data_IF_132566008917
#
_entry.id   IF_132566008917
#
_cell.length_a   1.000
_cell.length_b   1.000
_cell.length_c   1.000
_cell.angle_alpha   90.00
_cell.angle_beta   90.00
_cell.angle_gamma   90.00
#
_symmetry.space_group_name_H-M   'P 1'
#
loop_
_entity.id
_entity.type
_entity.pdbx_description
1 polymer ?
#
# COMPACT_ATOMS: atom_id res chain seq x y z
N UNK A 1 -22.70 0.84 -11.10
CA UNK A 1 -22.55 1.93 -10.37
C UNK A 1 -20.60 1.70 -9.53
N UNK A 2 -20.62 0.22 -9.47
CA UNK A 2 -19.16 0.15 -8.25
C UNK A 2 -18.44 0.35 -9.63
N UNK A 3 -17.99 0.14 -10.79
CA UNK A 3 -17.37 0.10 -11.83
C UNK A 3 -16.12 1.19 -11.83
N UNK A 4 -17.79 2.50 -11.78
CA UNK A 4 -16.87 3.71 -12.04
C UNK A 4 -16.12 4.28 -10.98
N UNK A 5 -15.85 3.72 -10.01
CA UNK A 5 -14.78 4.28 -8.88
C UNK A 5 -13.26 3.40 -9.03
N UNK A 6 -13.73 2.55 -9.96
CA UNK A 6 -12.12 1.54 -10.11
C UNK A 6 -11.09 2.48 -10.70
N UNK A 7 -11.85 3.10 -11.71
CA UNK A 7 -11.35 4.09 -12.82
C UNK A 7 -10.21 5.39 -12.40
N UNK A 8 -10.41 5.70 -11.01
CA UNK A 8 -9.91 7.17 -10.39
C UNK A 8 -8.75 6.72 -9.56
N UNK A 9 -9.08 5.17 -8.72
CA UNK A 9 -7.86 5.12 -8.36
C UNK A 9 -6.68 3.89 -8.85
N UNK A 10 -7.42 3.15 -9.45
CA UNK A 10 -6.23 2.17 -10.13
C UNK A 10 -6.44 2.25 -11.52
N UNK A 11 -4.87 1.60 -11.81
CA UNK A 11 -4.76 1.82 -13.04
C UNK A 11 -5.66 0.23 -14.04
N UNK A 12 -6.43 0.24 -14.21
CA UNK A 12 -7.08 -0.97 -15.08
C UNK A 12 -6.88 -0.91 -16.20
N UNK A 13 -6.40 -2.71 -16.58
CA UNK A 13 -6.83 -3.31 -18.13
C UNK A 13 -7.30 -2.29 -18.59
N UNK A 14 -7.29 -2.00 -19.90
CA UNK A 14 -8.23 -2.05 -21.16
C UNK A 14 -8.84 -3.67 -21.75
N UNK A 15 -7.75 -4.45 -22.23
CA UNK A 15 -7.81 -5.50 -22.50
C UNK A 15 -7.08 -6.75 -22.38
N UNK A 16 -7.15 -7.99 -22.60
CA UNK A 16 -6.00 -8.82 -22.63
C UNK A 16 -6.47 -10.38 -23.97
N UNK A 17 -5.13 -10.24 -24.52
CA UNK A 17 -5.25 -11.79 -25.38
C UNK A 17 -4.24 -12.61 -25.07
N UNK A 18 -4.58 -13.43 -25.94
CA UNK A 18 -3.37 -14.70 -25.44
C UNK A 18 -2.54 -15.03 -27.08
N UNK A 19 -1.48 -15.14 -26.81
CA UNK A 19 -0.24 -15.10 -28.18
C UNK A 19 1.19 -15.80 -27.58
N UNK A 20 1.37 -16.70 -27.89
CA UNK A 20 2.63 -17.45 -28.11
C UNK A 20 3.06 -18.09 -26.55
N UNK A 21 1.58 -18.98 -26.29
CA UNK A 21 1.81 -19.40 -24.50
C UNK A 21 1.62 -18.75 -23.36
N UNK A 22 1.67 -17.17 -23.45
CA UNK A 22 1.55 -16.13 -22.79
C UNK A 22 -0.14 -15.44 -22.83
N UNK A 23 -0.49 -14.45 -21.88
CA UNK A 23 -1.25 -13.56 -21.76
C UNK A 23 -0.55 -12.20 -22.62
N UNK A 24 -1.01 -11.45 -22.73
CA UNK A 24 -0.53 -10.15 -23.03
C UNK A 24 -1.90 -9.23 -22.81
N UNK A 25 -1.49 -7.89 -21.59
CA UNK A 25 -2.04 -7.32 -21.14
C UNK A 25 -2.16 -5.95 -21.89
N UNK A 26 -3.45 -4.98 -22.29
CA UNK A 26 -3.39 -3.75 -22.83
C UNK A 26 -3.36 -3.07 -21.90
N UNK A 27 -2.93 -2.12 -21.27
CA UNK A 27 -2.82 -0.51 -20.39
C UNK A 27 -3.14 0.58 -21.13
N UNK A 28 -3.92 1.31 -20.86
CA UNK A 28 -3.93 3.21 -21.19
C UNK A 28 -2.47 3.55 -21.25
N UNK A 29 -1.75 4.17 -21.88
CA UNK A 29 -0.65 4.82 -22.09
C UNK A 29 -1.43 5.90 -20.86
N UNK A 30 -0.18 6.27 -20.01
CA UNK A 30 -0.83 7.45 -19.17
C UNK A 30 0.44 8.48 -19.38
N UNK A 31 0.15 9.44 -19.37
CA UNK A 31 1.76 10.44 -20.03
C UNK A 31 2.46 10.49 -19.24
N UNK A 32 3.37 11.22 -19.00
CA UNK A 32 4.40 11.64 -17.71
C UNK A 32 3.55 10.74 -16.20
N UNK A 33 4.54 9.99 -16.37
CA UNK A 33 4.48 9.67 -14.92
C UNK A 33 5.93 9.52 -13.81
N UNK A 34 5.56 9.37 -12.72
CA UNK A 34 6.61 9.45 -11.21
C UNK A 34 5.90 8.20 -10.68
N UNK A 35 6.94 7.01 -10.30
CA UNK A 35 6.48 6.18 -9.13
C UNK A 35 6.63 7.22 -7.60
N UNK A 36 5.77 6.71 -6.47
CA UNK A 36 6.38 7.23 -5.37
C UNK A 36 7.57 7.15 -4.99
N UNK A 37 8.17 6.14 -5.16
CA UNK A 37 9.56 5.43 -5.50
C UNK A 37 10.72 6.34 -5.75
N UNK A 38 10.34 6.89 -7.05
CA UNK A 38 11.30 8.02 -7.68
C UNK A 38 10.73 9.32 -7.50
N UNK A 39 9.61 9.66 -6.86
CA UNK A 39 9.20 10.93 -6.12
C UNK A 39 9.39 10.86 -4.82
N UNK A 40 9.78 10.07 -3.57
CA UNK A 40 10.35 10.12 -2.54
C UNK A 40 11.99 10.67 -2.75
N UNK A 41 12.19 10.28 -3.47
CA UNK A 41 13.71 10.82 -3.85
C UNK A 41 14.08 11.88 -4.15
N UNK A 42 13.04 12.71 -4.73
CA UNK A 42 13.07 14.15 -5.15
C UNK A 42 12.66 14.77 -3.72
N UNK A 43 12.25 14.42 -2.31
CA UNK A 43 11.71 15.28 -1.12
C UNK A 43 12.65 14.52 -0.46
N UNK A 44 13.07 15.91 0.15
CA UNK A 44 13.93 16.00 1.37
C UNK A 44 13.31 15.64 2.66
N UNK A 45 13.93 16.11 3.65
CA UNK A 45 12.98 16.05 4.84
C UNK A 45 11.76 16.23 4.93
N UNK A 46 10.29 15.37 5.30
CA UNK A 46 8.98 15.91 5.17
C UNK A 46 8.58 16.66 6.72
N UNK A 47 8.37 17.53 6.00
CA UNK A 47 7.79 18.48 6.96
C UNK A 47 6.18 18.12 7.06
N UNK A 48 5.41 18.68 8.48
CA UNK A 48 4.10 17.82 8.96
C UNK A 48 3.16 18.53 7.63
N UNK A 49 2.95 19.58 7.14
CA UNK A 49 2.42 19.61 6.65
C UNK A 49 2.22 18.74 5.10
N UNK A 50 3.42 18.71 4.69
CA UNK A 50 3.51 17.56 3.21
C UNK A 50 3.49 16.07 4.13
N UNK A 51 3.22 15.49 5.11
CA UNK A 51 2.72 14.64 5.58
C UNK A 51 1.01 14.16 4.80
N UNK A 52 0.38 15.47 6.08
CA UNK A 52 -0.80 15.55 6.05
C UNK A 52 -1.25 15.64 4.07
N UNK A 53 -0.56 16.07 3.63
CA UNK A 53 -1.04 16.51 1.88
C UNK A 53 -0.65 15.47 1.25
N UNK A 54 0.71 14.47 1.50
CA UNK A 54 0.72 13.41 0.90
C UNK A 54 -0.27 12.26 1.40
N UNK A 55 -0.51 12.21 2.81
CA UNK A 55 -2.14 11.27 2.82
C UNK A 55 -3.06 11.64 2.01
N UNK A 56 -3.92 13.12 2.05
CA UNK A 56 -4.62 13.17 1.17
C UNK A 56 -4.06 12.84 -0.43
N UNK A 57 -3.57 13.21 -0.85
CA UNK A 57 -3.22 12.66 -1.70
C UNK A 57 -3.61 10.66 -2.44
N UNK A 58 -3.11 10.17 -1.08
CA UNK A 58 -2.79 8.58 -1.43
C UNK A 58 -4.52 8.16 -1.17
N UNK A 59 -5.70 8.74 -1.09
CA UNK A 59 -6.92 8.79 -0.17
C UNK A 59 -7.13 8.23 -1.55
N UNK A 60 -7.11 8.76 -2.91
CA UNK A 60 -8.21 7.32 -3.65
C UNK A 60 -7.59 6.36 -3.96
N UNK A 61 -5.92 5.99 -3.75
CA UNK A 61 -5.55 4.59 -3.45
C UNK A 61 -6.31 3.74 -2.54
N UNK A 62 -6.54 3.84 -1.00
CA UNK A 62 -6.98 3.56 -0.01
C UNK A 62 -8.49 3.28 -0.46
N UNK A 63 -9.46 4.53 -1.37
CA UNK A 63 -10.74 3.94 -1.90
C UNK A 63 -10.16 2.86 -2.82
N UNK A 64 -9.46 2.79 -3.45
CA UNK A 64 -9.48 1.74 -4.41
C UNK A 64 -8.91 0.25 -4.19
N UNK A 65 -8.56 0.37 -3.01
CA UNK A 65 -7.82 -1.05 -2.30
C UNK A 65 -8.91 -1.40 -1.72
N UNK A 66 -9.99 -0.80 -1.27
CA UNK A 66 -10.93 -0.88 -0.48
C UNK A 66 -12.13 -1.74 -1.33
N UNK A 67 -12.05 -1.09 -2.59
CA UNK A 67 -13.07 -1.70 -3.55
C UNK A 67 -12.91 -3.03 -4.28
N UNK A 68 -11.17 -3.25 -4.28
CA UNK A 68 -10.67 -4.30 -4.52
C UNK A 68 -11.43 -5.48 -3.28
N UNK A 69 -11.41 -4.67 -2.09
CA UNK A 69 -11.46 -5.75 -0.81
C UNK A 69 -13.03 -6.24 -1.01
N UNK A 70 -14.10 -5.04 -1.06
CA UNK A 70 -14.97 -5.37 -1.30
C UNK A 70 -15.50 -6.43 -2.33
N UNK A 71 -14.59 -6.49 -3.66
CA UNK A 71 -14.90 -7.34 -4.74
C UNK A 71 -14.33 -9.13 -4.06
N UNK A 72 -13.96 -8.97 -2.97
CA UNK A 72 -13.00 -10.09 -2.53
C UNK A 72 -11.91 -10.31 -3.17
N UNK A 73 -11.41 -9.60 -3.77
CA UNK A 73 -9.79 -9.20 -4.03
C UNK A 73 -8.94 -8.69 -3.28
N UNK A 74 -7.34 -9.34 -2.69
CA UNK A 74 -6.49 -8.75 -2.51
C UNK A 74 -4.88 -8.46 -3.59
N UNK A 75 -4.81 -7.71 -3.07
CA UNK A 75 -3.72 -6.62 -4.51
C UNK A 75 -2.48 -7.84 -4.33
N UNK A 76 -2.18 -8.14 -3.00
CA UNK A 76 -0.98 -8.75 -2.72
C UNK A 76 0.52 -8.14 -3.26
N UNK A 77 0.67 -7.05 -3.43
CA UNK A 77 1.70 -6.13 -4.28
C UNK A 77 2.56 -4.60 -3.98
N UNK A 78 1.46 -4.05 -2.87
CA UNK A 78 1.32 -3.24 -2.84
C UNK A 78 3.00 -2.82 -2.24
N UNK A 79 3.22 -1.47 -2.74
CA UNK A 79 4.88 -0.97 -3.29
C UNK A 79 5.01 0.59 -3.69
N UNK A 80 6.00 1.08 -3.00
CA UNK A 80 6.12 2.72 -3.82
C UNK A 80 6.39 1.88 -5.13
N UNK A 81 6.86 1.08 -5.89
CA UNK A 81 6.70 1.26 -7.14
C UNK A 81 5.33 0.98 -8.09
N UNK A 82 4.75 0.82 -7.15
CA UNK A 82 3.35 0.37 -7.68
C UNK A 82 2.30 1.30 -8.00
N UNK A 83 2.95 2.26 -7.08
CA UNK A 83 1.79 4.26 -6.78
C UNK A 83 2.02 4.94 -7.62
N UNK A 84 2.10 5.19 -8.18
CA UNK A 84 2.14 6.40 -9.52
C UNK A 84 1.67 7.48 -8.96
N UNK A 85 2.29 9.19 -9.53
CA UNK A 85 1.78 10.08 -9.57
C UNK A 85 1.56 10.70 -11.03
N UNK A 86 0.23 11.30 -11.47
CA UNK A 86 -0.05 11.80 -12.39
C UNK A 86 0.50 13.16 -12.37
N UNK A 87 0.87 14.14 -13.28
CA UNK A 87 1.31 15.55 -13.85
C UNK A 87 0.33 16.05 -12.68
N UNK A 88 -1.58 15.93 -12.50
CA UNK A 88 -2.03 16.38 -11.61
C UNK A 88 -2.43 16.19 -10.15
N UNK A 89 -0.88 15.72 -9.79
CA UNK A 89 -0.44 15.34 -8.61
C UNK A 89 -1.38 13.81 -8.01
N UNK A 90 -2.73 13.69 -8.71
CA UNK A 90 -3.29 12.65 -8.79
C UNK A 90 -2.42 11.19 -8.34
N UNK A 91 -2.73 10.17 -7.32
CA UNK A 91 -1.75 8.92 -6.99
C UNK A 91 -2.69 8.13 -7.60
N UNK A 92 -2.39 6.53 -8.19
CA UNK A 92 -2.87 5.95 -8.64
C UNK A 92 -2.16 4.39 -8.34
N UNK A 93 -2.83 3.63 -8.17
CA UNK A 93 -2.63 2.04 -7.55
C UNK A 93 -2.49 1.74 -9.23
N UNK A 94 -1.26 0.68 -9.89
CA UNK A 94 -1.10 0.28 -10.64
C UNK A 94 -1.46 -1.67 -10.09
N UNK A 95 -2.25 -1.85 -11.02
CA UNK A 95 -2.54 -3.52 -10.84
C UNK A 95 -1.73 -4.44 -11.38
N UNK A 96 -1.27 -5.46 -10.38
CA UNK A 96 -0.30 -6.41 -11.30
C UNK A 96 -1.45 -7.75 -11.08
N UNK A 97 -1.47 -8.37 -12.29
CA UNK A 97 -2.04 -9.08 -12.48
C UNK A 97 -1.54 -11.08 -12.25
N UNK A 98 -0.36 -10.77 -11.59
CA UNK A 98 0.83 -11.91 -11.09
C UNK A 98 0.34 -11.55 -9.29
N UNK A 99 -0.06 -10.58 -8.69
CA UNK A 99 -0.07 -10.70 -7.44
C UNK A 99 -1.46 -10.66 -6.94
N UNK A 100 -2.72 -10.51 -7.67
CA UNK A 100 -4.16 -10.79 -7.50
C UNK A 100 -4.75 -11.74 -6.87
N UNK A 101 -4.94 -11.78 -5.73
CA UNK A 101 -5.37 -12.99 -5.10
C UNK A 101 -6.99 -12.90 -5.04
N UNK A 102 -7.76 -13.83 -4.99
CA UNK A 102 -9.06 -14.30 -4.23
C UNK A 102 -9.15 -14.20 -2.80
N UNK A 103 -9.57 -13.81 -2.21
CA UNK A 103 -9.76 -13.71 -0.56
C UNK A 103 -10.30 -15.16 -0.18
N UNK A 104 -11.31 -15.89 -1.08
CA UNK A 104 -11.99 -17.23 -0.82
C UNK A 104 -11.53 -17.93 -0.93
N UNK A 105 -10.14 -18.13 -2.00
CA UNK A 105 -9.47 -19.34 -2.24
C UNK A 105 -8.04 -19.67 -1.82
N UNK A 106 -8.26 -20.55 -0.45
CA UNK A 106 -7.02 -21.29 0.71
C UNK A 106 -5.78 -21.51 -0.14
N UNK A 107 -6.23 -22.10 -1.65
CA UNK A 107 -4.87 -23.15 -2.33
C UNK A 107 -4.61 -22.24 -3.60
N UNK A 108 -3.92 -21.26 -3.70
CA UNK A 108 -2.95 -20.76 -4.59
C UNK A 108 -1.96 -21.58 -4.78
N UNK A 109 -1.65 -22.64 -5.69
CA UNK A 109 -0.66 -23.03 -6.88
C UNK A 109 0.58 -22.23 -6.94
N UNK A 110 -0.06 -21.04 -7.42
CA UNK A 110 1.14 -20.29 -7.84
C UNK A 110 1.88 -18.92 -6.96
N UNK A 111 3.22 -19.25 -7.08
CA UNK A 111 3.92 -18.76 -5.92
C UNK A 111 3.53 -17.20 -5.91
N UNK A 112 3.35 -16.43 -4.81
CA UNK A 112 2.94 -14.75 -4.80
C UNK A 112 4.47 -14.22 -5.11
N UNK A 113 4.24 -13.69 -6.60
CA UNK A 113 6.08 -12.70 -6.39
C UNK A 113 5.91 -11.33 -5.77
N UNK A 114 6.43 -10.94 -4.41
CA UNK A 114 6.69 -10.42 -3.77
C UNK A 114 7.74 -9.37 -3.10
N UNK A 115 7.81 -8.19 -2.91
CA UNK A 115 8.93 -7.49 -2.34
C UNK A 115 8.99 -7.75 -0.69
N UNK A 116 10.15 -7.94 -0.21
CA UNK A 116 10.55 -8.97 1.19
C UNK A 116 10.40 -7.46 1.81
N UNK A 117 10.20 -6.36 1.53
CA UNK A 117 10.16 -5.20 2.46
C UNK A 117 8.85 -4.60 2.72
N UNK A 118 7.87 -5.05 1.90
CA UNK A 118 6.81 -5.04 1.76
C UNK A 118 5.53 -5.80 2.08
N UNK A 119 6.06 -6.89 2.30
CA UNK A 119 5.14 -8.47 2.34
C UNK A 119 5.13 -8.80 3.85
N UNK A 120 3.67 -8.93 4.30
CA UNK A 120 3.67 -9.69 5.81
C UNK A 120 4.23 -11.13 5.38
N UNK A 121 4.16 -11.34 6.29
CA UNK A 121 4.38 -13.05 6.62
C UNK A 121 3.70 -13.70 6.05
N UNK A 122 2.53 -13.87 5.97
CA UNK A 122 1.55 -14.69 5.46
C UNK A 122 1.58 -14.84 3.76
N UNK A 123 2.25 -14.00 3.07
CA UNK A 123 2.61 -14.02 1.82
C UNK A 123 3.82 -14.97 1.23
N UNK A 124 4.36 -15.51 2.64
CA UNK A 124 5.85 -16.28 2.63
C UNK A 124 4.98 -17.63 2.33
N UNK A 125 4.01 -18.22 2.48
CA UNK A 125 3.41 -19.47 2.71
C UNK A 125 1.92 -19.68 1.32
N UNK A 126 2.22 -20.69 0.85
CA UNK A 126 1.09 -20.81 0.07
C UNK A 126 0.09 -21.16 0.78
N UNK A 127 0.26 -21.37 2.49
CA UNK A 127 -0.87 -21.59 3.45
C UNK A 127 -1.20 -20.47 4.13
N UNK A 128 -0.31 -19.32 3.76
CA UNK A 128 -0.87 -18.38 4.49
C UNK A 128 -2.46 -17.33 4.16
N UNK A 129 -2.84 -17.13 5.02
CA UNK A 129 -4.46 -16.61 5.49
C UNK A 129 -4.12 -15.51 4.74
N UNK A 130 -4.93 -14.55 3.87
CA UNK A 130 -4.61 -13.59 3.06
C UNK A 130 -5.75 -13.01 3.16
N UNK A 131 -5.69 -11.98 3.41
CA UNK A 131 -6.96 -10.71 3.82
C UNK A 131 -6.79 -9.68 3.45
N UNK A 132 -7.68 -8.29 3.69
CA UNK A 132 -7.70 -7.04 4.26
C UNK A 132 -6.49 -6.68 4.76
N UNK A 133 -6.11 -7.45 5.07
CA UNK A 133 -4.55 -7.15 6.54
C UNK A 133 -3.33 -6.85 5.39
N UNK A 134 -3.64 -7.90 4.64
CA UNK A 134 -2.24 -8.24 4.00
C UNK A 134 -1.74 -7.02 3.34
N UNK A 135 -2.53 -6.15 2.67
CA UNK A 135 -2.57 -5.10 2.19
C UNK A 135 -2.33 -3.76 2.75
N UNK A 136 -2.95 -4.02 3.68
CA UNK A 136 -2.53 -3.32 4.97
C UNK A 136 -1.46 -2.91 5.46
N UNK A 137 -0.85 -3.71 5.62
CA UNK A 137 0.49 -3.97 6.06
C UNK A 137 1.31 -3.03 5.05
N UNK A 138 1.25 -3.92 3.89
CA UNK A 138 1.99 -3.47 2.54
C UNK A 138 1.33 -1.87 2.50
N UNK A 139 0.65 -1.29 2.68
CA UNK A 139 0.50 0.12 2.15
C UNK A 139 0.80 0.87 3.38
N UNK A 140 1.28 0.03 4.79
CA UNK A 140 1.91 0.77 5.90
C UNK A 140 3.19 0.96 5.65
N UNK A 141 3.92 -0.06 5.02
CA UNK A 141 5.18 0.03 4.86
C UNK A 141 5.71 1.02 3.87
N UNK A 142 4.83 0.67 2.75
CA UNK A 142 4.42 2.31 1.90
C UNK A 142 4.81 3.20 2.21
N UNK A 143 3.75 3.80 3.38
CA UNK A 143 4.26 4.62 3.49
C UNK A 143 5.26 5.16 4.51
N UNK A 144 5.50 4.12 5.84
CA UNK A 144 6.58 4.19 6.30
C UNK A 144 8.17 4.63 5.28
N UNK A 145 7.89 3.62 4.43
CA UNK A 145 9.38 4.30 3.11
C UNK A 145 9.08 5.25 2.77
N UNK A 146 7.77 6.09 2.26
CA UNK A 146 7.84 7.87 1.73
C UNK A 146 8.36 8.01 3.05
N UNK A 147 7.96 7.91 4.41
CA UNK A 147 8.34 9.03 5.48
C UNK A 147 9.86 9.03 5.94
N UNK A 148 10.02 8.00 5.97
CA UNK A 148 11.49 7.44 6.33
C UNK A 148 12.82 7.89 5.38
N UNK A 149 12.34 7.78 4.19
CA UNK A 149 13.01 7.40 2.94
C UNK A 149 13.89 5.79 2.80
N UNK A 150 14.06 5.04 4.03
CA UNK A 150 14.19 3.56 4.35
C UNK A 150 13.62 2.45 4.32
N UNK A 151 13.70 1.91 3.71
CA UNK A 151 13.05 0.03 3.49
C UNK A 151 12.65 -0.02 4.90
N UNK A 152 11.49 -0.45 5.03
CA UNK A 152 11.57 -1.23 6.55
C UNK A 152 12.27 -2.44 6.55
N UNK A 153 12.26 -3.00 7.78
CA UNK A 153 12.90 -4.28 8.11
C UNK A 153 11.92 -5.25 7.49
N UNK A 154 12.16 -6.34 7.14
CA UNK A 154 11.61 -7.22 6.58
C UNK A 154 10.78 -8.38 7.57
N UNK A 155 9.49 -8.35 7.81
CA UNK A 155 8.41 -9.39 8.25
C UNK A 155 9.21 -10.78 8.93
N UNK A 156 9.98 -10.74 8.20
CA UNK A 156 11.20 -12.28 8.52
C UNK A 156 11.81 -12.01 9.89
N UNK A 157 12.77 -11.22 8.93
CA UNK A 157 13.59 -10.69 10.11
C UNK A 157 13.09 -9.96 11.46
N UNK A 158 12.11 -9.70 11.53
CA UNK A 158 11.67 -8.70 13.16
C UNK A 158 11.21 -10.05 13.88
N UNK A 159 10.53 -11.20 13.04
CA UNK A 159 10.28 -12.36 14.22
C UNK A 159 11.98 -13.30 14.76
N UNK A 160 12.20 -12.44 14.00
CA UNK A 160 14.30 -12.93 14.71
C UNK A 160 14.49 -12.18 15.00
N UNK A 161 13.72 -11.07 15.91
CA UNK A 161 14.08 -9.68 16.64
C UNK A 161 14.86 -8.64 16.21
N UNK A 162 14.70 -8.39 14.72
CA UNK A 162 15.46 -7.39 14.33
C UNK A 162 14.13 -6.49 14.63
N UNK A 163 14.82 -4.87 15.28
CA UNK A 163 13.65 -3.86 15.63
C UNK A 163 13.41 -2.99 13.90
N UNK A 164 12.31 -3.19 13.91
CA UNK A 164 12.11 -1.95 12.71
C UNK A 164 12.61 -0.66 13.75
N UNK A 165 12.99 0.86 13.06
CA UNK A 165 13.06 1.74 13.40
C UNK A 165 11.87 2.28 13.67
N UNK A 166 11.58 3.52 14.55
CA UNK A 166 10.75 4.24 14.47
C UNK A 166 11.27 5.52 13.59
N UNK A 167 9.69 6.11 13.39
CA UNK A 167 10.09 7.01 12.10
C UNK A 167 10.22 8.67 12.94
N UNK A 168 10.53 9.08 14.31
CA UNK A 168 10.82 9.50 15.26
C UNK A 168 12.30 9.64 15.10
N UNK A 169 12.85 8.38 14.71
CA UNK A 169 14.37 8.43 14.37
C UNK A 169 14.87 8.97 13.31
N UNK A 170 14.33 8.77 12.33
CA UNK A 170 14.45 9.97 11.39
C UNK A 170 14.60 11.48 11.00
N UNK A 171 14.68 11.98 10.48
CA UNK A 171 14.37 13.31 10.44
C UNK A 171 13.45 13.66 9.91
N UNK A 172 12.46 13.06 10.38
CA UNK A 172 10.84 13.42 9.87
C UNK A 172 9.88 14.57 10.58
N UNK A 173 9.37 14.76 10.44
CA UNK A 173 8.09 15.73 11.54
C UNK A 173 6.89 15.02 11.54
N UNK A 174 7.01 13.55 12.11
CA UNK A 174 5.95 13.10 11.94
C UNK A 174 5.33 12.49 13.42
N UNK A 175 3.52 13.18 13.90
CA UNK A 175 3.23 12.97 14.92
C UNK A 175 3.15 11.24 15.39
N UNK A 176 3.76 11.37 16.62
CA UNK A 176 3.40 10.32 17.48
C UNK A 176 2.12 9.36 17.42
N UNK A 177 1.10 9.92 17.18
CA UNK A 177 -0.42 9.43 17.20
C UNK A 177 -0.52 8.59 16.04
N UNK A 178 0.23 9.15 14.46
CA UNK A 178 -0.18 8.84 13.40
C UNK A 178 1.39 7.85 13.32
N UNK A 179 2.37 7.86 14.16
CA UNK A 179 3.69 7.01 13.94
C UNK A 179 2.32 5.50 14.74
N UNK A 180 2.31 5.60 15.21
CA UNK A 180 1.40 4.16 16.04
C UNK A 180 0.57 3.90 15.32
N UNK A 181 -0.60 4.49 14.72
CA UNK A 181 -1.11 4.01 13.36
C UNK A 181 -0.43 3.53 12.04
N UNK A 182 0.82 3.61 11.93
CA UNK A 182 1.59 3.23 10.62
C UNK A 182 2.22 1.75 11.44
N UNK A 183 2.82 1.79 12.45
CA UNK A 183 3.17 0.87 13.17
C UNK A 183 2.06 -0.21 13.55
N UNK A 184 0.54 0.17 13.86
CA UNK A 184 0.10 -0.97 14.30
C UNK A 184 -0.49 -1.55 12.72
N UNK A 185 -1.04 -1.10 11.58
CA UNK A 185 -0.80 -1.57 10.52
C UNK A 185 0.47 -2.52 10.12
N UNK A 186 1.17 -2.25 10.06
CA UNK A 186 2.96 -3.16 10.48
C UNK A 186 3.13 -4.70 11.31
N UNK A 187 2.32 -4.56 12.37
CA UNK A 187 1.61 -5.52 12.93
C UNK A 187 2.31 -6.76 12.64
N UNK A 188 3.42 -7.99 13.26
CA UNK A 188 3.69 -9.32 12.49
C UNK A 188 2.84 -9.64 12.67
N UNK A 189 2.15 -10.07 13.77
CA UNK A 189 0.54 -10.65 13.77
C UNK A 189 -0.66 -10.21 13.24
N UNK A 190 -1.10 -10.97 12.76
CA UNK A 190 -2.72 -10.44 11.52
C UNK A 190 -3.55 -10.01 12.91
N UNK A 191 -3.39 -10.36 13.76
CA UNK A 191 -4.75 -10.21 14.67
C UNK A 191 -4.27 -8.53 15.48
N UNK A 192 -3.42 -8.20 15.29
CA UNK A 192 -2.73 -7.03 16.05
C UNK A 192 -2.85 -5.73 15.01
N UNK A 193 -3.59 -6.12 14.04
CA UNK A 193 -3.41 -5.07 12.61
C UNK A 193 -4.99 -4.78 12.26
N UNK A 194 -5.07 -3.87 11.82
CA UNK A 194 -6.91 -3.30 10.96
C UNK A 194 -7.06 -4.55 10.12
N UNK A 195 -8.66 -4.67 10.40
CA UNK A 195 -8.98 -6.15 9.56
C UNK A 195 -10.14 -5.76 8.23
N UNK A 196 -9.82 -4.32 8.39
CA UNK A 196 -10.56 -3.70 7.40
C UNK A 196 -9.87 -2.12 6.59
N UNK A 197 -10.00 -2.22 5.29
CA UNK A 197 -8.98 -0.73 4.95
C UNK A 197 -9.84 0.73 5.23
N UNK A 198 -10.88 0.38 5.87
CA UNK A 198 -12.04 1.21 6.78
C UNK A 198 -12.05 1.71 8.11
N UNK A 199 -11.67 0.78 8.71
CA UNK A 199 -10.68 0.40 9.83
C UNK A 199 -9.48 1.54 9.82
N UNK A 200 -8.52 1.03 9.05
CA UNK A 200 -7.60 1.80 8.68
C UNK A 200 -7.25 3.14 8.60
N UNK A 201 -8.67 3.22 7.21
CA UNK A 201 -8.92 5.04 6.93
C UNK A 201 -9.74 5.64 8.43
N UNK A 202 -10.50 5.01 8.97
CA UNK A 202 -10.79 5.68 10.14
C UNK A 202 -9.89 5.90 11.11
N UNK A 203 -8.97 5.18 11.36
CA UNK A 203 -7.56 5.66 12.21
C UNK A 203 -6.46 6.95 12.00
N UNK A 204 -6.48 6.33 10.42
CA UNK A 204 -5.72 7.35 10.10
C UNK A 204 -5.91 8.83 9.89
N UNK A 205 -7.24 9.14 9.08
CA UNK A 205 -7.76 10.28 9.34
C UNK A 205 -8.24 10.57 10.52
N UNK A 206 -8.82 9.98 11.57
CA UNK A 206 -8.88 10.57 12.84
C UNK A 206 -7.97 11.26 13.38
N UNK A 207 -6.56 10.71 13.00
CA UNK A 207 -5.78 11.64 13.96
C UNK A 207 -5.05 12.30 12.57
N UNK A 208 -5.26 12.60 11.40
CA UNK A 208 -5.07 13.59 10.70
C UNK A 208 -6.18 14.93 11.04
N UNK A 209 -7.32 14.53 11.20
CA UNK A 209 -7.90 15.59 11.61
C UNK A 209 -7.88 16.73 12.66
N UNK A 210 -7.20 15.74 14.05
CA UNK A 210 -7.02 16.39 14.86
C UNK A 210 -5.99 16.76 14.93
N UNK A 211 -4.48 16.88 14.19
CA UNK A 211 -3.53 17.33 14.16
C UNK A 211 -4.09 19.22 13.51
N UNK A 212 -4.88 19.17 12.34
CA UNK A 212 -5.42 20.21 11.67
C UNK A 212 -6.09 20.79 12.76
N UNK A 213 -6.87 20.34 13.61
CA UNK A 213 -7.61 21.06 14.34
C UNK A 213 -6.69 21.49 15.84
N UNK A 214 -5.83 21.40 15.63
CA UNK A 214 -4.34 22.31 16.63
C UNK A 214 -3.74 23.40 15.63
N UNK A 215 -3.94 23.52 14.84
CA UNK A 215 -3.41 24.97 14.15
C UNK A 215 -4.83 25.60 13.71
#
# INVERSE_FOLDING_TARGET
>A
MQLLFFKHALVTPIDFFEANNTVYIIMKQLGEIITLKEFQKTVGSTEQFEVLKFLQCLLPVMNGIAALHRAGIIHCGIKPDRIIILNDSTMKLLLDTGTLRKFSIKDTSLPVIFDQHYAPLEVYSTKGELGPWTDIYALCATIYYYLSGDNPVEAIERISGKKLKNLSEYNTSVFPELENVILKGMSVDIKDRYQSMEEFCEALYGVANEIRGFN
#
